data_IF_899560074853
#
_entry.id   IF_899560074853
#
_cell.length_a   1.000
_cell.length_b   1.000
_cell.length_c   1.000
_cell.angle_alpha   90.00
_cell.angle_beta   90.00
_cell.angle_gamma   90.00
#
_symmetry.space_group_name_H-M   'P 1'
#
loop_
_entity.id
_entity.type
_entity.pdbx_description
1 polymer ?
#
# COMPACT_ATOMS: atom_id res chain seq x y z
N UNK A 1 18.20 -4.72 28.37
CA UNK A 1 18.67 -6.50 27.83
C UNK A 1 18.48 -6.27 26.05
N UNK A 2 19.80 -6.48 26.12
CA UNK A 2 20.74 -6.38 24.40
C UNK A 2 19.84 -8.01 23.76
N UNK A 3 19.29 -7.76 22.90
CA UNK A 3 18.92 -8.91 22.02
C UNK A 3 20.01 -8.86 20.78
N UNK A 4 21.30 -9.46 20.99
CA UNK A 4 22.30 -9.77 20.09
C UNK A 4 21.71 -10.58 18.57
N UNK A 5 21.60 -9.87 17.33
CA UNK A 5 21.68 -10.80 16.14
C UNK A 5 22.40 -11.84 16.10
N UNK A 6 22.66 -12.74 16.02
CA UNK A 6 23.54 -13.39 16.08
C UNK A 6 23.99 -13.35 14.41
N UNK A 7 25.45 -13.12 14.09
CA UNK A 7 25.62 -13.00 12.92
C UNK A 7 26.24 -14.52 12.36
N UNK A 8 25.39 -15.53 12.22
CA UNK A 8 25.87 -17.07 11.54
C UNK A 8 26.84 -16.97 10.33
N UNK A 9 28.18 -17.06 10.84
CA UNK A 9 29.47 -16.73 9.62
C UNK A 9 29.52 -18.14 9.04
N UNK A 10 29.22 -18.31 7.81
CA UNK A 10 29.40 -19.28 7.49
C UNK A 10 29.76 -18.97 5.86
N UNK A 11 31.10 -18.97 5.22
CA UNK A 11 32.03 -19.01 4.75
C UNK A 11 33.05 -18.08 4.29
N UNK A 12 33.75 -17.74 3.50
CA UNK A 12 35.11 -17.36 3.47
C UNK A 12 35.12 -15.93 3.73
N UNK A 13 35.59 -14.81 4.27
CA UNK A 13 35.62 -13.32 4.73
C UNK A 13 35.39 -12.54 3.44
N UNK A 14 34.16 -11.98 3.35
CA UNK A 14 34.44 -10.60 1.69
C UNK A 14 33.18 -10.63 1.44
N UNK A 15 31.98 -11.73 1.60
CA UNK A 15 31.04 -11.92 0.28
C UNK A 15 29.62 -11.54 1.07
N UNK A 16 29.20 -10.98 1.77
CA UNK A 16 27.90 -10.31 2.15
C UNK A 16 27.31 -10.34 1.31
N UNK A 17 26.11 -11.74 0.59
CA UNK A 17 25.40 -11.51 0.01
C UNK A 17 24.16 -11.54 0.30
N UNK A 18 23.62 -10.22 0.07
CA UNK A 18 22.23 -9.50 0.86
C UNK A 18 21.04 -10.25 0.07
N UNK A 19 20.82 -11.08 0.50
CA UNK A 19 19.45 -11.94 0.02
C UNK A 19 18.19 -10.73 0.23
N UNK A 20 17.52 -10.47 -1.17
CA UNK A 20 16.14 -9.42 -0.83
C UNK A 20 15.37 -10.33 -0.64
N UNK A 21 14.59 -9.72 0.82
CA UNK A 21 13.42 -10.70 0.75
C UNK A 21 12.55 -11.23 -0.72
N UNK A 22 11.71 -12.22 -0.59
CA UNK A 22 10.69 -12.38 -1.56
C UNK A 22 9.62 -11.62 -1.01
N UNK A 23 8.72 -11.11 -2.42
CA UNK A 23 7.70 -10.56 -1.91
C UNK A 23 6.46 -10.44 -1.19
N UNK A 24 5.71 -11.81 -0.76
CA UNK A 24 5.70 -13.09 -0.01
C UNK A 24 5.94 -12.86 1.48
N UNK A 25 7.53 -12.22 1.89
CA UNK A 25 8.21 -12.43 2.53
C UNK A 25 8.13 -10.75 3.66
N UNK A 26 8.20 -9.94 2.82
CA UNK A 26 7.93 -8.48 3.02
C UNK A 26 6.40 -8.48 3.29
N UNK A 27 5.33 -9.08 2.35
CA UNK A 27 3.71 -8.78 2.62
C UNK A 27 3.87 -9.87 4.19
N UNK A 28 4.08 -10.65 4.37
CA UNK A 28 4.07 -11.51 6.02
C UNK A 28 4.36 -10.15 6.81
N UNK A 29 5.83 -9.87 6.38
CA UNK A 29 6.25 -8.88 7.94
C UNK A 29 5.47 -7.50 8.20
N UNK A 30 5.23 -7.17 6.80
CA UNK A 30 4.23 -5.80 6.95
C UNK A 30 2.56 -5.97 7.65
N UNK A 31 2.40 -7.25 7.24
CA UNK A 31 0.82 -7.51 8.01
C UNK A 31 1.05 -7.81 9.90
N UNK A 32 2.51 -8.24 10.00
CA UNK A 32 2.65 -8.19 11.46
C UNK A 32 3.33 -6.66 11.59
N UNK A 33 3.03 -5.47 11.55
CA UNK A 33 3.16 -4.57 11.95
C UNK A 33 2.15 -3.71 12.92
N UNK A 34 2.21 -3.06 14.09
CA UNK A 34 1.08 -2.18 14.31
C UNK A 34 0.09 -1.95 13.39
N UNK A 35 -0.83 -1.03 14.01
CA UNK A 35 -1.62 -0.34 12.96
C UNK A 35 -1.50 0.73 12.02
N UNK A 36 -0.77 1.60 13.33
CA UNK A 36 0.24 3.18 13.23
C UNK A 36 1.28 2.65 11.97
N UNK A 37 2.11 1.67 12.32
CA UNK A 37 3.15 1.60 11.20
C UNK A 37 2.86 0.74 9.67
N UNK A 38 1.64 0.34 9.61
CA UNK A 38 1.09 -0.35 8.39
C UNK A 38 0.42 1.03 7.93
N UNK A 39 0.01 1.63 8.34
CA UNK A 39 -1.03 2.88 7.92
C UNK A 39 0.60 4.31 6.98
N UNK A 40 1.68 4.32 8.13
CA UNK A 40 2.57 4.90 7.67
C UNK A 40 3.29 3.92 5.94
N UNK A 41 3.53 2.88 6.46
CA UNK A 41 3.89 2.11 5.34
C UNK A 41 3.12 2.13 4.28
N UNK A 42 1.28 2.30 4.05
CA UNK A 42 1.33 1.97 2.65
C UNK A 42 0.94 3.37 2.39
N UNK A 43 1.23 4.60 3.51
CA UNK A 43 1.18 5.92 3.04
C UNK A 43 2.86 6.35 2.11
N UNK A 44 3.52 5.68 2.32
CA UNK A 44 4.51 5.45 1.93
C UNK A 44 4.96 4.79 0.26
N UNK A 45 4.48 3.56 0.18
CA UNK A 45 3.93 2.95 -1.22
C UNK A 45 3.07 4.06 -1.99
N UNK A 46 2.02 3.93 -1.62
CA UNK A 46 1.23 4.67 -2.33
C UNK A 46 1.92 6.07 -3.26
N UNK A 47 2.71 6.07 -2.02
CA UNK A 47 3.70 8.38 -2.60
C UNK A 47 4.66 7.55 -3.73
N UNK A 48 5.27 6.40 -3.24
CA UNK A 48 6.39 5.85 -4.36
C UNK A 48 5.51 5.78 -6.10
N UNK A 49 4.35 5.28 -6.19
CA UNK A 49 4.04 5.07 -7.27
C UNK A 49 4.26 6.18 -8.16
N UNK A 50 4.14 6.01 -9.51
CA UNK A 50 4.29 7.05 -10.20
C UNK A 50 3.48 7.79 -10.39
N UNK A 51 3.11 9.15 -10.72
CA UNK A 51 1.35 10.39 -10.16
C UNK A 51 0.73 10.00 -11.69
N UNK A 52 -0.41 9.19 -11.20
CA UNK A 52 -0.97 8.61 -12.59
C UNK A 52 -1.32 9.96 -13.25
N UNK A 53 -1.36 9.18 -14.40
CA UNK A 53 -1.64 10.48 -15.73
C UNK A 53 -2.43 11.69 -15.77
N UNK A 54 -2.29 12.67 -16.00
CA UNK A 54 -2.84 14.23 -15.78
C UNK A 54 -4.08 14.12 -16.19
N UNK A 55 -4.20 13.78 -17.39
CA UNK A 55 -5.52 13.42 -18.33
C UNK A 55 -5.89 12.03 -18.40
N UNK A 56 -7.62 11.55 -17.81
CA UNK A 56 -7.89 10.24 -18.39
C UNK A 56 -8.92 10.61 -19.71
N UNK A 57 -8.77 10.04 -20.60
CA UNK A 57 -9.97 9.96 -21.39
C UNK A 57 -11.25 9.89 -20.58
N UNK A 58 -12.26 9.87 -22.21
CA UNK A 58 -13.47 10.27 -21.45
C UNK A 58 -14.21 9.10 -21.27
N UNK A 59 -13.16 8.04 -22.13
CA UNK A 59 -13.60 6.63 -22.32
C UNK A 59 -12.97 5.43 -21.22
N UNK A 60 -11.80 6.16 -20.76
CA UNK A 60 -11.29 5.50 -19.24
C UNK A 60 -12.11 6.29 -18.23
N UNK A 61 -12.43 7.43 -18.01
CA UNK A 61 -13.41 7.91 -17.34
C UNK A 61 -14.55 6.98 -17.01
N UNK A 62 -15.12 6.52 -18.14
CA UNK A 62 -16.57 5.99 -18.22
C UNK A 62 -16.52 4.66 -17.98
N UNK A 63 -15.51 4.11 -18.43
CA UNK A 63 -15.33 2.70 -17.67
C UNK A 63 -15.06 2.67 -16.31
N UNK A 64 -14.00 3.85 -15.58
CA UNK A 64 -14.19 3.96 -14.18
C UNK A 64 -15.21 3.73 -13.46
N UNK A 65 -16.05 4.53 -14.16
CA UNK A 65 -17.62 4.66 -13.18
C UNK A 65 -18.47 3.47 -13.56
N UNK A 66 -18.03 3.12 -14.42
CA UNK A 66 -19.33 2.09 -14.71
C UNK A 66 -18.75 0.70 -13.84
N UNK A 67 -17.38 0.46 -13.74
CA UNK A 67 -16.49 -0.72 -12.88
C UNK A 67 -16.93 -0.59 -11.43
N UNK A 68 -16.60 1.08 -10.61
CA UNK A 68 -17.13 1.23 -9.59
C UNK A 68 -18.84 0.97 -9.44
N UNK A 69 -19.42 1.41 -10.21
CA UNK A 69 -20.96 1.34 -10.13
C UNK A 69 -21.26 -0.45 -9.84
N UNK A 70 -20.88 -1.70 -10.52
CA UNK A 70 -20.31 -2.60 -10.42
C UNK A 70 -19.73 -2.83 -9.49
N UNK A 71 -19.10 -2.39 -8.67
CA UNK A 71 -18.29 -3.07 -7.12
C UNK A 71 -19.04 -2.80 -6.01
N UNK A 72 -19.88 -1.79 -6.23
CA UNK A 72 -21.09 -1.03 -5.12
C UNK A 72 -22.02 -2.13 -5.24
N UNK A 73 -22.81 -2.60 -6.37
CA UNK A 73 -23.25 -3.25 -6.22
C UNK A 73 -23.48 -4.50 -5.91
N UNK A 74 -22.55 -5.07 -6.45
CA UNK A 74 -22.06 -6.47 -5.53
C UNK A 74 -21.97 -6.68 -4.10
N UNK A 75 -21.97 -5.46 -3.58
CA UNK A 75 -21.80 -5.65 -1.98
C UNK A 75 -20.87 -5.91 -1.08
N UNK A 76 -19.74 -6.03 -1.65
CA UNK A 76 -18.34 -6.20 -1.20
C UNK A 76 -17.87 -4.92 -0.94
N UNK A 77 -18.27 -3.59 -1.27
CA UNK A 77 -18.10 -2.40 -0.96
C UNK A 77 -18.95 -1.68 -0.20
N UNK A 78 -19.16 -1.41 1.15
CA UNK A 78 -20.54 -0.64 1.36
C UNK A 78 -20.00 0.63 1.22
N UNK A 79 -21.09 1.50 0.49
CA UNK A 79 -21.21 3.17 0.03
C UNK A 79 -21.01 3.90 1.04
N UNK A 80 -19.86 4.96 1.39
CA UNK A 80 -19.69 5.96 2.02
C UNK A 80 -21.18 6.95 2.31
N UNK A 81 -21.23 7.32 3.58
CA UNK A 81 -22.52 7.80 4.09
C UNK A 81 -21.68 9.63 3.59
N UNK A 82 -22.68 10.49 3.01
CA UNK A 82 -22.46 12.09 2.59
C UNK A 82 -21.05 12.23 3.24
N UNK A 83 -21.34 12.15 4.81
CA UNK A 83 -20.69 13.01 5.69
C UNK A 83 -19.22 12.06 5.98
N UNK A 84 -18.85 11.30 5.55
CA UNK A 84 -17.82 10.58 5.72
C UNK A 84 -17.52 10.65 4.54
N UNK A 85 -17.99 11.00 3.07
CA UNK A 85 -17.35 11.11 2.21
C UNK A 85 -16.89 13.12 1.80
N UNK A 86 -17.41 13.58 2.68
CA UNK A 86 -17.34 14.88 2.66
C UNK A 86 -15.89 15.38 4.11
N UNK A 87 -15.97 14.80 4.84
CA UNK A 87 -14.13 14.28 6.24
C UNK A 87 -13.12 14.01 4.83
N UNK A 88 -13.34 13.03 3.88
CA UNK A 88 -12.59 12.42 2.94
C UNK A 88 -12.15 13.59 1.72
N UNK A 89 -12.75 14.33 1.37
CA UNK A 89 -12.49 15.03 0.29
C UNK A 89 -11.44 16.77 0.60
N UNK A 90 -12.05 16.90 1.93
CA UNK A 90 -11.52 17.83 1.88
C UNK A 90 -9.82 17.59 2.82
N UNK A 91 -9.24 16.73 3.23
CA UNK A 91 -8.11 16.64 3.32
C UNK A 91 -7.02 16.49 1.95
N UNK A 92 -7.33 16.24 0.98
CA UNK A 92 -6.65 16.44 -0.31
C UNK A 92 -6.29 17.95 -1.08
N UNK A 93 -6.79 18.89 0.14
CA UNK A 93 -6.71 20.29 -0.15
C UNK A 93 -5.14 21.01 0.28
N UNK A 94 -4.18 20.20 1.06
CA UNK A 94 -2.73 20.86 1.13
C UNK A 94 -1.41 20.39 0.26
#
# INVERSE_FOLDING_TARGET
MQTSRRLDVIGPPGNVRLVMPTLAEIERTALRLPETDRLHLVDKLLGSLPSPPAVFTDDEILAEAISRDAELESGHVPPLSEAAFRKGVRRSAR
#
